data_IF_979933670354
#
_entry.id   IF_979933670354
#
_cell.length_a   1.000
_cell.length_b   1.000
_cell.length_c   1.000
_cell.angle_alpha   90.00
_cell.angle_beta   90.00
_cell.angle_gamma   90.00
#
_symmetry.space_group_name_H-M   'P 1'
#
loop_
_entity.id
_entity.type
_entity.pdbx_description
1 polymer ?
#
# COMPACT_ATOMS: atom_id res chain seq x y z
N UNK A 1 -0.33 7.36 10.19
CA UNK A 1 0.26 6.01 10.75
C UNK A 1 -0.39 4.97 9.57
N UNK A 2 0.58 3.62 9.70
CA UNK A 2 0.68 2.41 8.59
C UNK A 2 -0.25 1.62 9.00
N UNK A 3 -0.78 0.85 8.47
CA UNK A 3 -1.42 0.01 9.04
C UNK A 3 -1.59 -1.53 7.91
N UNK A 4 -1.61 -2.60 8.86
CA UNK A 4 -1.64 -3.97 8.49
C UNK A 4 -2.98 -3.97 7.93
N UNK A 5 -3.09 -4.54 6.64
CA UNK A 5 -4.26 -4.56 5.33
C UNK A 5 -4.09 -5.81 5.14
N UNK A 6 -5.42 -6.61 5.71
CA UNK A 6 -5.41 -8.05 5.25
C UNK A 6 -5.59 -7.91 3.87
N UNK A 7 -5.39 -8.94 3.10
CA UNK A 7 -5.18 -8.67 1.35
C UNK A 7 -6.47 -9.10 1.00
N UNK A 8 -7.21 -9.87 1.90
CA UNK A 8 -9.00 -10.01 1.06
C UNK A 8 -10.04 -8.72 1.44
N UNK A 9 -9.46 -7.83 1.82
CA UNK A 9 -9.94 -6.44 2.32
C UNK A 9 -9.73 -5.67 0.84
N UNK A 10 -9.22 -6.38 0.19
CA UNK A 10 -8.80 -5.84 -1.58
C UNK A 10 -9.23 -6.00 -2.34
N UNK A 11 -10.43 -5.74 -3.09
CA UNK A 11 -11.00 -6.06 -4.10
C UNK A 11 -11.27 -5.24 -5.24
N UNK A 12 -11.69 -5.81 -6.54
CA UNK A 12 -11.26 -4.83 -8.06
C UNK A 12 -10.16 -4.51 -7.94
N UNK A 13 -8.72 -5.79 -8.16
CA UNK A 13 -7.30 -5.69 -7.97
C UNK A 13 -6.98 -5.69 -9.57
N UNK A 14 -6.70 -4.69 -10.29
CA UNK A 14 -6.50 -4.39 -11.82
C UNK A 14 -4.95 -3.66 -11.73
N UNK A 15 -4.07 -4.62 -13.00
CA UNK A 15 -3.14 -3.92 -13.57
C UNK A 15 -2.86 -2.68 -14.22
N UNK A 16 -2.29 -1.51 -13.48
CA UNK A 16 -2.09 -0.31 -13.81
C UNK A 16 -0.86 0.15 -14.69
N UNK A 17 -0.04 -0.35 -14.05
CA UNK A 17 1.68 -0.05 -14.65
C UNK A 17 2.37 -1.47 -14.19
N UNK A 18 3.82 -1.39 -15.02
CA UNK A 18 4.93 -2.06 -14.59
C UNK A 18 6.27 -1.53 -14.56
N UNK A 19 7.30 -0.90 -14.26
CA UNK A 19 8.69 -1.04 -14.31
C UNK A 19 9.32 -1.62 -14.04
N UNK A 20 10.99 -1.86 -14.07
CA UNK A 20 11.68 -2.26 -13.99
C UNK A 20 11.71 -3.85 -12.51
N UNK A 21 11.68 -2.39 -11.60
CA UNK A 21 11.52 -3.14 -10.08
C UNK A 21 10.34 -3.56 -9.77
N UNK A 22 9.03 -3.10 -9.76
CA UNK A 22 7.58 -3.48 -9.19
C UNK A 22 6.27 -3.35 -10.78
N UNK A 23 5.67 -4.01 -9.86
CA UNK A 23 3.90 -3.94 -10.67
C UNK A 23 2.84 -2.66 -9.94
N UNK A 24 2.55 -2.31 -10.60
CA UNK A 24 1.30 -1.22 -9.57
C UNK A 24 0.25 -1.87 -10.37
N UNK A 25 -0.70 -1.88 -9.20
CA UNK A 25 -2.34 -2.01 -9.30
C UNK A 25 -3.26 -1.13 -8.58
N UNK A 26 -4.31 -0.64 -8.88
CA UNK A 26 -5.74 -0.62 -8.74
C UNK A 26 -5.90 -1.31 -7.96
N UNK A 27 -6.35 -0.95 -6.92
CA UNK A 27 -8.18 -1.77 -5.78
C UNK A 27 -8.60 -0.98 -5.10
N UNK A 28 -10.11 -1.32 -4.72
CA UNK A 28 -11.29 -0.86 -3.86
C UNK A 28 -10.26 -1.43 -2.16
N UNK A 29 -10.13 -0.62 -1.48
CA UNK A 29 -9.95 -1.29 -0.10
C UNK A 29 -11.16 -1.13 0.45
N UNK A 30 -12.32 -2.27 0.86
CA UNK A 30 -13.33 -2.37 1.41
C UNK A 30 -13.75 -1.58 2.57
N UNK A 31 -12.59 -1.53 3.79
CA UNK A 31 -12.20 -0.62 4.76
C UNK A 31 -12.33 0.49 4.88
N UNK A 32 -11.29 0.91 3.87
CA UNK A 32 -11.35 2.57 3.43
C UNK A 32 -10.39 2.90 4.40
N UNK A 33 -10.35 4.20 3.45
CA UNK A 33 -8.35 5.07 4.15
C UNK A 33 -9.17 5.39 5.76
N UNK A 34 -8.56 5.33 6.60
CA UNK A 34 -8.83 6.10 7.78
C UNK A 34 -8.48 7.88 7.74
N UNK A 35 -9.33 8.66 8.19
CA UNK A 35 -9.32 9.84 8.43
C UNK A 35 -9.71 10.44 10.11
N UNK A 36 -8.86 11.41 9.91
CA UNK A 36 -8.65 11.85 10.62
C UNK A 36 -9.28 13.60 10.89
N UNK A 37 -10.22 13.79 11.12
CA UNK A 37 -11.34 15.08 11.54
C UNK A 37 -10.88 16.00 12.01
N UNK A 38 -11.49 17.34 11.89
CA UNK A 38 -11.14 19.15 12.41
C UNK A 38 -10.89 18.77 14.46
N UNK A 39 -11.71 17.60 15.06
CA UNK A 39 -11.86 17.22 16.00
C UNK A 39 -11.23 15.92 16.60
N UNK A 40 -10.37 15.64 15.80
CA UNK A 40 -9.14 14.61 16.00
C UNK A 40 -9.74 13.36 16.27
N UNK A 41 -11.16 12.74 15.91
CA UNK A 41 -12.24 11.67 15.82
C UNK A 41 -11.66 10.87 14.45
N UNK A 42 -11.18 9.31 14.97
CA UNK A 42 -10.93 8.61 13.81
C UNK A 42 -11.85 7.86 12.76
N UNK A 43 -12.41 8.47 11.59
CA UNK A 43 -13.53 8.06 10.97
C UNK A 43 -12.48 7.32 9.74
N UNK A 44 -13.43 6.78 8.78
CA UNK A 44 -12.92 5.56 7.87
C UNK A 44 -13.45 6.26 6.53
N UNK A 45 -13.09 6.49 5.42
CA UNK A 45 -13.87 6.48 4.25
C UNK A 45 -14.20 5.18 3.52
N UNK A 46 -14.98 4.70 3.40
CA UNK A 46 -14.95 2.96 3.11
C UNK A 46 -15.14 3.09 1.26
N UNK A 47 -14.82 1.75 0.63
CA UNK A 47 -14.47 1.44 -0.46
C UNK A 47 -13.84 2.49 -1.21
N UNK A 48 -12.49 2.93 -0.37
CA UNK A 48 -11.61 3.75 -1.02
C UNK A 48 -10.92 2.63 -2.13
N UNK A 49 -10.57 4.06 -3.55
CA UNK A 49 -9.71 3.50 -4.46
C UNK A 49 -8.30 3.91 -4.15
N UNK A 50 -7.22 2.78 -3.99
CA UNK A 50 -6.22 2.52 -3.48
C UNK A 50 -5.16 2.04 -5.17
N UNK A 51 -3.86 2.34 -4.64
CA UNK A 51 -2.61 1.85 -5.32
C UNK A 51 -1.45 0.77 -4.57
N UNK A 52 -1.84 -0.54 -5.06
CA UNK A 52 -1.03 -1.48 -4.38
C UNK A 52 0.38 -1.62 -5.41
N UNK A 53 1.42 -0.86 -4.59
CA UNK A 53 2.47 -1.82 -5.44
C UNK A 53 3.17 -2.99 -5.09
N UNK A 54 3.86 -3.89 -5.51
CA UNK A 54 4.52 -4.96 -5.46
C UNK A 54 5.91 -4.61 -4.84
N UNK A 55 6.02 -5.35 -3.88
CA UNK A 55 7.93 -5.21 -3.92
C UNK A 55 8.62 -6.38 -4.48
N UNK A 56 9.61 -6.30 -4.97
CA UNK A 56 10.22 -7.09 -6.09
C UNK A 56 10.56 -8.30 -5.03
N UNK A 57 10.15 -9.32 -5.83
CA UNK A 57 10.14 -10.73 -5.19
C UNK A 57 11.49 -11.57 -5.25
N UNK A 58 12.15 -11.11 -5.92
CA UNK A 58 13.77 -10.99 -5.64
C UNK A 58 14.06 -11.15 -4.53
N UNK A 59 13.80 -10.13 -3.57
CA UNK A 59 13.97 -9.48 -2.11
C UNK A 59 13.70 -10.14 -1.32
N UNK A 60 12.48 -10.99 -1.20
CA UNK A 60 11.32 -11.67 0.00
C UNK A 60 12.20 -12.02 1.17
N UNK A 61 13.50 -12.34 1.35
CA UNK A 61 14.03 -12.66 2.06
C UNK A 61 15.31 -12.09 2.50
N UNK A 62 15.33 -10.88 1.83
CA UNK A 62 16.73 -10.35 1.78
C UNK A 62 16.18 -9.06 2.92
N UNK A 63 17.05 -8.42 3.71
CA UNK A 63 17.28 -7.30 4.73
C UNK A 63 16.88 -6.01 3.85
N UNK A 64 17.52 -6.10 2.69
CA UNK A 64 17.37 -4.89 1.82
C UNK A 64 15.62 -4.88 1.54
N UNK A 65 14.82 -6.38 1.91
CA UNK A 65 13.55 -5.85 1.08
C UNK A 65 12.65 -4.83 2.09
N UNK A 66 12.82 -4.06 3.12
CA UNK A 66 11.87 -2.92 3.96
C UNK A 66 12.99 -1.98 3.26
N UNK A 67 14.14 -1.97 2.63
CA UNK A 67 14.78 -0.49 2.68
C UNK A 67 14.24 0.01 1.73
N UNK A 68 13.60 -0.25 0.32
CA UNK A 68 12.95 0.66 -0.37
C UNK A 68 11.27 1.08 0.38
N UNK A 69 10.85 0.48 1.00
CA UNK A 69 9.74 0.88 2.06
C UNK A 69 10.31 1.96 3.20
N UNK A 70 11.06 1.85 3.60
CA UNK A 70 11.38 2.74 4.78
C UNK A 70 12.08 4.00 3.67
N UNK A 71 12.70 4.04 2.75
CA UNK A 71 13.15 4.78 1.99
C UNK A 71 12.00 5.75 1.64
N UNK A 72 10.73 5.05 1.56
CA UNK A 72 9.85 6.18 1.11
C UNK A 72 9.13 6.58 1.82
N UNK A 73 8.94 6.02 3.20
CA UNK A 73 8.46 6.43 4.18
C UNK A 73 9.35 7.85 4.83
N UNK A 74 10.94 7.45 4.61
CA UNK A 74 11.49 8.81 5.05
C UNK A 74 11.24 10.19 3.82
N UNK A 75 11.35 9.49 2.52
CA UNK A 75 11.08 10.49 1.64
C UNK A 75 9.76 11.82 1.70
N UNK A 76 8.82 10.66 2.02
CA UNK A 76 7.28 11.47 2.36
C UNK A 76 7.88 12.37 3.46
N UNK A 77 8.12 12.01 5.08
CA UNK A 77 8.44 13.00 5.90
C UNK A 77 9.40 14.07 5.44
N UNK A 78 10.35 14.30 4.23
CA UNK A 78 11.26 14.95 4.29
C UNK A 78 10.78 16.03 3.30
N UNK A 79 10.15 15.70 2.32
CA UNK A 79 9.66 16.31 0.64
C UNK A 79 8.46 16.71 0.32
N UNK A 80 7.79 16.52 1.62
CA UNK A 80 6.18 16.69 1.66
C UNK A 80 5.76 15.91 0.34
N UNK A 81 5.98 15.06 -0.03
CA UNK A 81 5.40 13.96 -0.88
C UNK A 81 3.77 13.73 -0.59
N UNK A 82 3.09 14.05 -2.09
CA UNK A 82 1.60 13.96 -1.39
C UNK A 82 1.28 12.22 -1.64
N UNK A 83 2.32 11.43 -1.96
CA UNK A 83 1.79 10.27 -2.16
C UNK A 83 1.57 9.51 -0.43
N UNK A 84 0.86 9.39 0.28
CA UNK A 84 0.72 9.07 1.55
C UNK A 84 0.66 7.48 1.29
N UNK A 85 1.48 7.22 1.98
CA UNK A 85 1.82 5.31 2.47
C UNK A 85 0.18 4.91 3.72
N UNK A 86 -0.50 4.19 3.48
CA UNK A 86 -1.24 3.43 4.55
C UNK A 86 -1.39 2.26 5.04
N UNK A 87 -0.79 1.66 4.09
CA UNK A 87 -0.58 0.30 5.13
C UNK A 87 0.24 -0.68 4.29
N UNK A 88 0.35 -1.81 4.59
CA UNK A 88 1.00 -3.46 4.09
C UNK A 88 -0.01 -4.14 3.97
N UNK A 89 0.44 -4.99 2.95
CA UNK A 89 -0.61 -6.12 2.87
C UNK A 89 0.28 -7.33 2.23
N UNK A 90 -0.07 -8.32 2.52
CA UNK A 90 0.49 -9.75 1.99
C UNK A 90 -0.08 -10.42 1.29
N UNK A 91 -0.42 -11.20 0.49
CA UNK A 91 -1.01 -12.12 -0.47
C UNK A 91 -0.37 -13.15 -0.12
N UNK A 92 -0.98 -14.07 0.63
CA UNK A 92 -0.73 -15.57 1.11
C UNK A 92 -1.25 -16.85 0.19
N UNK A 93 -1.91 -16.22 -1.41
CA UNK A 93 -2.36 -17.06 -1.97
C UNK A 93 -1.45 -17.09 -3.32
N UNK A 94 -0.80 -17.74 -3.41
CA UNK A 94 -0.22 -17.56 -4.87
C UNK A 94 -1.09 -17.42 -6.18
N UNK A 95 -0.95 -16.36 -6.87
CA UNK A 95 -2.12 -15.93 -7.71
C UNK A 95 -1.26 -16.11 -8.98
N UNK A 96 -2.13 -17.51 -9.66
CA UNK A 96 -2.43 -17.88 -11.26
C UNK A 96 -3.19 -16.33 -11.68
N UNK A 97 -2.34 -15.03 -12.07
CA UNK A 97 -2.83 -13.96 -12.49
C UNK A 97 -2.04 -14.35 -13.98
#
# INVERSE_FOLDING_TARGET
MVEWIPFDRLNNIKKIGQGGFSSVFSATWLDGIRKLDDKNVRTREPFSTVALKTLSDSKKNSPDFFKEFESHMKCNKVWGSKLQIYGLTQNTKQMNI
#
